data_IF_941462800732
#
_entry.id   IF_941462800732
#
_cell.length_a   1.000
_cell.length_b   1.000
_cell.length_c   1.000
_cell.angle_alpha   90.00
_cell.angle_beta   90.00
_cell.angle_gamma   90.00
#
_symmetry.space_group_name_H-M   'P 1'
#
loop_
_entity.id
_entity.type
_entity.pdbx_description
1 polymer ?
#
# COMPACT_ATOMS: atom_id res chain seq x y z
N UNK A 1 -9.04 7.79 15.63
CA UNK A 1 -7.42 7.82 14.76
C UNK A 1 -5.94 7.87 15.67
N UNK A 2 -5.43 6.60 14.75
CA UNK A 2 -4.12 6.55 16.03
C UNK A 2 -3.16 7.44 15.86
N UNK A 3 -2.50 7.94 17.12
CA UNK A 3 -1.47 8.55 16.84
C UNK A 3 0.02 8.26 16.73
N UNK A 4 -0.14 6.94 16.86
CA UNK A 4 1.35 6.21 16.53
C UNK A 4 1.52 5.03 15.49
N UNK A 5 1.98 5.45 14.57
CA UNK A 5 2.33 4.64 13.20
C UNK A 5 3.44 3.96 12.86
N UNK A 6 3.67 2.47 12.80
CA UNK A 6 4.91 1.75 12.65
C UNK A 6 5.09 1.68 11.03
N UNK A 7 5.93 1.76 10.38
CA UNK A 7 6.29 1.54 8.80
C UNK A 7 7.16 0.15 8.62
N UNK A 8 7.21 -0.49 8.46
CA UNK A 8 7.71 -1.71 7.18
C UNK A 8 8.31 -1.32 6.21
N UNK A 9 9.48 -1.62 5.96
CA UNK A 9 10.06 -1.36 4.52
C UNK A 9 11.05 -2.49 4.37
N UNK A 10 11.31 -2.25 2.96
CA UNK A 10 12.51 -3.44 2.63
C UNK A 10 13.87 -2.74 3.60
N UNK A 11 15.27 -3.94 3.89
CA UNK A 11 16.23 -3.38 4.32
C UNK A 11 17.06 -2.03 3.16
N UNK A 12 16.89 -2.20 1.67
CA UNK A 12 17.28 -1.91 1.03
C UNK A 12 16.83 -0.03 1.27
N UNK A 13 15.58 -0.30 1.39
CA UNK A 13 14.32 1.06 1.13
C UNK A 13 14.66 2.03 2.12
N UNK A 14 15.25 1.53 3.11
CA UNK A 14 15.14 2.33 4.91
C UNK A 14 15.29 4.27 4.32
N UNK A 15 16.42 3.99 3.94
CA UNK A 15 17.33 5.43 3.65
C UNK A 15 16.56 6.56 3.11
N UNK A 16 15.93 5.54 1.82
CA UNK A 16 14.56 6.80 0.78
C UNK A 16 13.51 6.82 2.15
N UNK A 17 12.83 5.69 2.76
CA UNK A 17 11.97 6.13 3.39
C UNK A 17 12.03 6.91 4.26
N UNK A 18 12.95 6.73 4.89
CA UNK A 18 13.51 8.12 6.18
C UNK A 18 13.57 9.30 5.42
N UNK A 19 14.09 9.41 4.34
CA UNK A 19 14.34 10.92 4.09
C UNK A 19 12.52 11.50 3.25
N UNK A 20 11.90 10.69 3.10
CA UNK A 20 10.30 11.41 2.61
C UNK A 20 9.30 11.32 3.83
N UNK A 21 9.56 10.64 5.27
CA UNK A 21 9.02 10.53 5.88
C UNK A 21 8.37 11.82 6.40
N UNK A 22 9.35 13.04 6.75
CA UNK A 22 9.31 14.43 7.03
C UNK A 22 8.36 14.95 6.45
N UNK A 23 8.53 14.83 5.11
CA UNK A 23 7.20 15.45 4.03
C UNK A 23 6.02 14.79 3.87
N UNK A 24 6.15 13.78 4.53
CA UNK A 24 4.90 12.72 4.25
C UNK A 24 3.51 13.47 5.81
N UNK A 25 4.64 13.89 7.20
CA UNK A 25 4.17 13.60 8.12
C UNK A 25 3.34 15.81 7.44
N UNK A 26 4.19 16.20 6.98
CA UNK A 26 3.68 17.73 7.02
C UNK A 26 2.71 17.57 5.87
N UNK A 27 2.39 16.82 5.11
CA UNK A 27 1.11 16.80 3.78
C UNK A 27 0.47 16.34 4.79
N UNK A 28 0.21 15.19 5.82
CA UNK A 28 -0.78 14.44 6.42
C UNK A 28 -1.57 15.27 7.23
N UNK A 29 -0.31 16.60 7.96
CA UNK A 29 -0.85 17.67 8.77
C UNK A 29 -1.96 18.12 8.22
N UNK A 30 -1.15 19.27 7.03
CA UNK A 30 -2.35 20.11 6.20
C UNK A 30 -3.50 19.64 5.83
N UNK A 31 -3.51 18.40 5.38
CA UNK A 31 -4.78 17.54 4.60
C UNK A 31 -6.07 17.16 5.78
N UNK A 32 -5.33 17.02 6.87
CA UNK A 32 -6.42 16.05 8.01
C UNK A 32 -6.22 17.00 9.50
N UNK A 33 -5.34 18.35 9.53
CA UNK A 33 -5.10 19.24 10.60
C UNK A 33 -5.12 18.05 11.80
N UNK A 34 -4.11 17.12 11.66
CA UNK A 34 -3.90 16.14 13.30
C UNK A 34 -2.03 15.83 13.01
N UNK A 35 -1.70 16.12 14.05
CA UNK A 35 -0.43 15.00 14.09
C UNK A 35 -0.31 13.70 14.25
N UNK A 36 0.98 13.07 13.88
CA UNK A 36 0.95 11.59 13.60
C UNK A 36 2.39 11.43 13.93
N UNK A 37 2.32 10.37 14.63
CA UNK A 37 4.36 10.19 14.65
C UNK A 37 4.16 8.85 14.24
N UNK A 38 5.21 8.96 12.88
CA UNK A 38 5.45 8.07 12.22
C UNK A 38 7.22 7.46 12.75
N UNK A 39 6.91 6.16 13.01
CA UNK A 39 8.33 5.56 13.49
C UNK A 39 8.62 4.18 12.25
N UNK A 40 9.58 4.18 12.20
CA UNK A 40 10.47 2.84 11.17
C UNK A 40 10.87 2.08 11.94
N UNK A 41 9.92 0.89 11.81
CA UNK A 41 10.28 -0.34 12.04
C UNK A 41 11.95 -1.08 11.79
N UNK A 42 12.61 -1.08 12.57
CA UNK A 42 14.40 -1.25 12.09
C UNK A 42 14.28 -3.03 12.79
N UNK A 43 13.65 -3.62 13.27
CA UNK A 43 13.64 -4.98 13.31
C UNK A 43 12.85 -6.16 12.28
N UNK A 44 11.63 -5.63 12.49
CA UNK A 44 11.09 -6.19 11.31
C UNK A 44 11.32 -5.50 10.00
N UNK A 45 12.11 -6.21 8.98
CA UNK A 45 11.45 -5.27 7.65
C UNK A 45 10.86 -6.59 6.39
N UNK A 46 10.15 -5.92 5.66
CA UNK A 46 10.03 -6.48 4.80
C UNK A 46 10.87 -7.55 3.67
N UNK A 47 10.28 -8.91 3.35
CA UNK A 47 11.17 -9.96 2.84
C UNK A 47 11.98 -9.30 1.52
N UNK A 48 12.97 -9.39 1.30
CA UNK A 48 14.33 -8.74 0.46
C UNK A 48 13.55 -9.18 -1.06
N UNK A 49 13.21 -10.18 -1.47
CA UNK A 49 12.52 -10.60 -2.54
C UNK A 49 10.98 -10.26 -2.82
N UNK A 50 10.55 -9.19 -1.86
CA UNK A 50 9.42 -8.69 -2.09
C UNK A 50 9.71 -6.92 -3.75
N UNK A 51 9.09 -7.06 -4.18
CA UNK A 51 9.33 -5.86 -5.62
C UNK A 51 9.50 -4.68 -4.88
N UNK A 52 9.12 -4.45 -3.42
CA UNK A 52 9.07 -2.89 -2.73
C UNK A 52 7.58 -2.33 -2.31
N UNK A 53 7.97 -1.13 -2.16
CA UNK A 53 6.63 -0.52 -0.92
C UNK A 53 6.79 -0.81 0.16
N UNK A 54 5.40 -0.41 1.30
CA UNK A 54 5.44 -0.33 2.62
C UNK A 54 4.18 -0.66 2.97
N UNK A 55 4.39 -1.46 4.14
CA UNK A 55 3.44 -1.82 5.02
C UNK A 55 3.25 -1.30 6.18
N UNK A 56 2.36 0.11 6.66
CA UNK A 56 1.71 0.83 8.02
C UNK A 56 1.38 -0.32 8.62
N UNK A 57 1.52 -0.04 9.59
CA UNK A 57 0.41 -0.96 10.78
C UNK A 57 0.79 -0.19 12.35
N UNK A 58 -0.66 -0.11 12.71
CA UNK A 58 -1.25 0.83 13.74
C UNK A 58 -1.76 0.18 14.68
N UNK A 59 -2.12 0.79 16.11
CA UNK A 59 -2.91 -0.12 17.47
C UNK A 59 -2.10 -1.30 17.61
N UNK A 60 -0.49 -1.57 18.10
CA UNK A 60 0.41 -2.30 18.11
C UNK A 60 -0.11 -3.77 17.35
N UNK A 61 -0.12 -3.39 15.62
CA UNK A 61 0.26 -4.46 15.35
C UNK A 61 -1.35 -5.35 14.57
N UNK A 62 -2.56 -4.73 15.18
CA UNK A 62 -3.97 -4.86 15.01
C UNK A 62 -4.43 -4.50 13.87
N UNK A 63 -3.84 -3.42 13.33
CA UNK A 63 -4.51 -2.66 12.12
C UNK A 63 -2.77 -2.86 10.68
N UNK A 64 -3.18 -3.37 10.49
CA UNK A 64 -2.31 -3.46 9.20
C UNK A 64 -2.40 -3.23 7.64
N UNK A 65 -1.75 -2.23 7.04
CA UNK A 65 -2.32 -1.67 5.63
C UNK A 65 -1.10 -1.94 5.00
N UNK A 66 -1.05 -3.26 4.36
CA UNK A 66 0.05 -3.63 2.93
C UNK A 66 -0.26 -2.65 2.00
N UNK A 67 0.88 -1.93 1.79
CA UNK A 67 0.83 -0.85 0.91
C UNK A 67 2.00 -1.11 -0.54
N UNK A 68 2.66 -2.33 -0.33
CA UNK A 68 3.32 -2.96 -1.39
C UNK A 68 2.73 -3.06 -2.72
N UNK A 69 4.32 -3.14 -3.20
CA UNK A 69 3.24 -3.13 -4.85
C UNK A 69 2.76 -4.15 -5.42
N UNK A 70 3.20 -5.16 -4.79
CA UNK A 70 2.33 -6.47 -5.07
C UNK A 70 1.32 -6.64 -4.74
N UNK A 71 0.63 -6.24 -3.55
CA UNK A 71 -0.58 -5.82 -3.03
C UNK A 71 -1.28 -4.87 -3.64
N UNK A 72 -1.04 -3.84 -4.40
CA UNK A 72 -1.70 -2.65 -5.43
C UNK A 72 -2.37 -3.33 -6.54
N UNK A 73 -1.18 -4.36 -7.09
CA UNK A 73 -1.25 -5.21 -8.78
C UNK A 73 -2.69 -6.76 -8.40
N UNK A 74 -2.32 -6.87 -6.61
CA UNK A 74 -3.45 -8.26 -6.99
C UNK A 74 -4.52 -7.52 -6.78
N UNK A 75 -4.63 -6.05 -6.04
CA UNK A 75 -6.18 -5.66 -6.05
C UNK A 75 -6.49 -4.64 -7.50
N UNK A 76 -5.96 -4.40 -8.23
CA UNK A 76 -6.21 -3.41 -9.24
C UNK A 76 -6.23 -4.86 -10.30
N UNK A 77 -5.82 -5.66 -10.05
CA UNK A 77 -5.71 -7.06 -11.06
C UNK A 77 -7.47 -7.98 -10.74
N UNK A 78 -7.73 -7.61 -9.70
CA UNK A 78 -8.62 -8.85 -9.16
C UNK A 78 -10.12 -7.58 -9.79
N UNK A 79 -9.82 -6.06 -9.53
CA UNK A 79 -10.54 -5.48 -10.01
C UNK A 79 -11.04 -5.20 -11.68
N UNK A 80 -9.76 -5.17 -12.65
CA UNK A 80 -9.63 -5.35 -13.48
C UNK A 80 -9.90 -6.76 -14.89
N UNK A 81 -9.95 -8.04 -13.95
CA UNK A 81 -10.03 -9.40 -14.67
C UNK A 81 -11.20 -9.41 -15.38
N UNK A 82 -12.53 -8.84 -14.96
CA UNK A 82 -13.11 -9.21 -16.33
C UNK A 82 -13.17 -7.76 -17.40
N UNK A 83 -12.54 -7.17 -17.35
CA UNK A 83 -11.97 -6.43 -18.61
C UNK A 83 -10.52 -6.77 -19.37
N UNK A 84 -9.42 -7.49 -18.82
CA UNK A 84 -8.44 -8.33 -19.15
C UNK A 84 -9.02 -9.67 -20.06
N UNK A 85 -9.98 -10.32 -19.35
CA UNK A 85 -10.93 -11.33 -20.02
C UNK A 85 -11.32 -11.08 -21.46
N UNK A 86 -11.73 -9.74 -21.24
CA UNK A 86 -12.88 -9.44 -22.54
C UNK A 86 -11.50 -9.49 -23.36
N UNK A 87 -10.71 -8.72 -23.28
CA UNK A 87 -9.13 -8.09 -24.38
C UNK A 87 -8.66 -9.53 -24.74
N UNK A 88 -8.45 -10.77 -23.62
CA UNK A 88 -7.91 -11.51 -24.17
C UNK A 88 -8.77 -12.88 -24.78
N UNK A 89 -9.68 -13.05 -24.53
CA UNK A 89 -10.24 -13.87 -25.14
C UNK A 89 -11.67 -13.31 -25.94
N UNK A 90 -11.85 -12.28 -25.92
CA UNK A 90 -13.09 -11.42 -26.76
C UNK A 90 -14.60 -11.09 -26.01
N UNK A 91 -15.39 -10.61 -26.60
CA UNK A 91 -16.95 -10.68 -25.42
C UNK A 91 -17.60 -12.00 -25.62
N UNK A 92 -17.79 -12.18 -24.39
CA UNK A 92 -18.85 -13.06 -24.17
C UNK A 92 -20.22 -13.09 -25.72
N UNK A 93 -20.18 -13.51 -26.51
CA UNK A 93 -21.53 -13.47 -27.38
C UNK A 93 -22.92 -13.85 -26.69
N UNK A 94 -23.14 -14.74 -25.70
CA UNK A 94 -24.15 -14.69 -24.73
C UNK A 94 -24.53 -13.71 -23.95
N UNK A 95 -23.56 -12.96 -23.77
CA UNK A 95 -23.87 -11.48 -22.72
C UNK A 95 -24.47 -10.15 -23.78
N UNK A 96 -25.55 -10.48 -23.09
CA UNK A 96 -26.61 -9.79 -23.72
C UNK A 96 -26.91 -8.36 -22.81
N UNK A 97 -26.58 -8.27 -21.98
CA UNK A 97 -26.63 -6.74 -20.58
C UNK A 97 -25.33 -6.42 -20.28
N UNK A 98 -24.67 -5.05 -19.94
CA UNK A 98 -23.93 -4.87 -19.26
C UNK A 98 -23.71 -4.28 -18.15
N UNK A 99 -25.04 -3.50 -17.37
CA UNK A 99 -25.54 -3.28 -16.51
C UNK A 99 -24.91 -4.11 -15.29
#
# INVERSE_FOLDING_TARGET
MEPNVLVKTRQVDQNIVQSVLPRSVEEYKDQIGKDVVVTLDTENYLPADACGGIELSALNGRIRVPNTLESRLELISAQLLPAVRTALFGRNANRKFTD
#
